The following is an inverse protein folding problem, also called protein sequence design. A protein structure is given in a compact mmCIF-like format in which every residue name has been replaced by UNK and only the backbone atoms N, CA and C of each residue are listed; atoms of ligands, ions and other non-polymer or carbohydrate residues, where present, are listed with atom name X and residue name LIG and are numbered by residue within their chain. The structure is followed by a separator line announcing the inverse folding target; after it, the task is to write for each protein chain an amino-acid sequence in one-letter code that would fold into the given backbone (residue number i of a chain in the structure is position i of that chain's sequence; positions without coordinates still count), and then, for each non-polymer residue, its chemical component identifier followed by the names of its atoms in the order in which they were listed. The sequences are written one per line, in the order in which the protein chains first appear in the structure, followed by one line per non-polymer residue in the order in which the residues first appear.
data_IF_372043420173
#
_entry.id   IF_372043420173
#
_cell.length_a   1.000
_cell.length_b   1.000
_cell.length_c   1.000
_cell.angle_alpha   90.00
_cell.angle_beta   90.00
_cell.angle_gamma   90.00
#
_symmetry.space_group_name_H-M   'P 1'
#
loop_
_entity.id
_entity.type
_entity.pdbx_description
1 polymer ?
#
# COMPACT_ATOMS: atom_id res chain seq x y z
N UNK A 1 12.13 -23.05 -9.13
CA UNK A 1 12.09 -22.75 -8.42
C UNK A 1 11.84 -21.73 -8.81
N UNK A 2 11.80 -21.63 -8.81
CA UNK A 2 11.22 -20.23 -8.81
C UNK A 2 9.27 -19.87 -9.14
N UNK A 3 8.95 -20.41 -8.71
CA UNK A 3 7.44 -20.31 -9.20
C UNK A 3 7.46 -18.93 -8.85
N UNK A 4 8.06 -17.68 -8.90
CA UNK A 4 7.31 -16.44 -8.91
C UNK A 4 7.28 -16.52 -10.08
N UNK A 5 7.53 -17.30 -11.27
CA UNK A 5 7.22 -16.96 -12.55
C UNK A 5 5.51 -16.94 -13.12
N UNK A 6 4.98 -17.74 -12.19
CA UNK A 6 4.06 -17.99 -12.71
C UNK A 6 2.90 -16.94 -11.92
N UNK A 7 3.08 -16.16 -10.85
CA UNK A 7 2.50 -15.09 -10.26
C UNK A 7 1.53 -14.98 -10.96
N UNK A 8 0.10 -15.11 -10.53
CA UNK A 8 -0.81 -14.85 -11.39
C UNK A 8 -1.05 -13.29 -11.57
N UNK A 9 -1.64 -12.58 -12.76
CA UNK A 9 -1.60 -11.61 -13.40
C UNK A 9 -2.22 -10.16 -12.12
N UNK A 10 -3.03 -11.16 -10.97
CA UNK A 10 -3.55 -10.32 -10.05
C UNK A 10 -2.15 -10.22 -8.80
N UNK A 11 -1.43 -10.69 -9.09
CA UNK A 11 -0.43 -10.89 -7.75
C UNK A 11 -0.02 -9.46 -6.86
N UNK A 12 0.26 -9.68 -5.96
CA UNK A 12 0.93 -8.75 -5.50
C UNK A 12 2.25 -8.13 -5.41
N UNK A 13 2.61 -7.20 -6.03
CA UNK A 13 4.25 -6.52 -5.73
C UNK A 13 4.57 -5.76 -5.38
N UNK A 14 5.08 -5.38 -4.52
CA UNK A 14 5.88 -3.80 -4.47
C UNK A 14 7.58 -3.60 -4.67
N UNK A 15 7.33 -2.25 -5.03
CA UNK A 15 8.86 -2.15 -5.99
C UNK A 15 8.96 -0.44 -5.71
N UNK A 16 9.95 -0.43 -4.54
CA UNK A 16 10.35 0.92 -3.95
C UNK A 16 11.43 1.73 -4.90
N UNK A 17 11.90 2.59 -5.23
CA UNK A 17 13.19 2.89 -6.03
C UNK A 17 13.49 4.41 -4.94
N UNK A 18 14.36 4.06 -4.65
CA UNK A 18 14.73 5.11 -3.60
C UNK A 18 13.92 6.04 -2.69
N UNK A 19 13.33 5.27 -2.14
CA UNK A 19 12.39 5.74 -1.03
C UNK A 19 11.80 6.86 -1.49
N UNK A 20 11.69 7.21 -2.78
CA UNK A 20 10.77 8.07 -3.04
C UNK A 20 9.42 7.83 -3.88
N UNK A 21 9.73 6.55 -4.64
CA UNK A 21 8.60 6.04 -5.49
C UNK A 21 8.20 5.08 -5.02
N UNK A 22 7.02 4.53 -5.26
CA UNK A 22 6.64 3.28 -4.50
C UNK A 22 5.68 2.95 -5.60
N UNK A 23 5.87 1.28 -6.22
CA UNK A 23 5.09 0.92 -7.18
C UNK A 23 4.25 0.22 -6.45
N UNK A 24 2.96 -0.13 -6.39
CA UNK A 24 2.37 -1.35 -6.13
C UNK A 24 1.66 -2.08 -6.69
N UNK A 25 1.36 -3.51 -7.11
CA UNK A 25 0.38 -4.07 -8.27
C UNK A 25 -0.40 -5.49 -7.11
N UNK A 26 -1.71 -5.24 -7.69
CA UNK A 26 -2.51 -6.31 -6.93
C UNK A 26 -3.34 -5.41 -6.07
N UNK A 27 -3.36 -3.99 -5.99
CA UNK A 27 -4.50 -3.19 -5.30
C UNK A 27 -5.66 -3.26 -6.00
N UNK A 28 -6.92 -4.08 -4.70
CA UNK A 28 -7.64 -3.57 -5.03
C UNK A 28 -8.12 -2.76 -4.61
N UNK A 29 -8.24 -1.35 -3.69
CA UNK A 29 -9.11 -1.03 -3.46
C UNK A 29 -8.04 0.53 -2.15
N UNK A 30 -8.11 1.85 -2.86
CA UNK A 30 -7.35 2.23 -1.69
C UNK A 30 -8.27 2.60 -0.44
N UNK A 31 -8.19 2.35 0.73
CA UNK A 31 -9.34 3.09 1.77
C UNK A 31 -9.42 4.46 2.33
N UNK A 32 -8.03 4.79 2.34
CA UNK A 32 -7.49 5.51 3.05
C UNK A 32 -6.28 6.35 2.90
N UNK A 33 -6.43 7.64 2.65
CA UNK A 33 -5.26 8.76 2.13
C UNK A 33 -5.50 9.78 2.82
N UNK A 34 -3.58 10.20 3.01
CA UNK A 34 -3.11 11.34 3.90
C UNK A 34 -2.01 11.43 3.31
N UNK A 35 -1.25 12.74 3.37
CA UNK A 35 -0.33 13.04 2.88
C UNK A 35 1.01 12.23 3.91
N UNK A 36 1.11 11.88 5.43
CA UNK A 36 1.41 10.96 5.98
C UNK A 36 0.68 9.61 6.14
N UNK A 37 0.00 8.91 4.86
CA UNK A 37 -0.21 7.74 5.59
C UNK A 37 -0.93 6.82 3.88
N UNK A 38 -1.21 5.74 3.70
CA UNK A 38 -2.00 5.33 2.65
C UNK A 38 -2.24 4.01 3.42
N UNK A 39 -3.67 3.86 3.54
CA UNK A 39 -4.07 2.45 3.66
C UNK A 39 -5.05 2.04 2.36
N UNK A 40 -4.54 0.94 1.72
CA UNK A 40 -4.93 -0.45 0.97
C UNK A 40 -5.55 -1.59 0.95
N UNK A 41 -6.58 -2.07 0.13
CA UNK A 41 -6.54 -3.49 0.14
C UNK A 41 -5.87 -3.91 -0.77
N UNK A 42 -5.30 -5.28 -0.55
CA UNK A 42 -4.70 -5.57 -1.36
C UNK A 42 -4.88 -7.06 -1.80
N UNK A 43 -4.16 -7.68 -2.73
CA UNK A 43 -4.39 -9.26 -2.63
C UNK A 43 -3.78 -10.13 -1.98
N UNK A 44 -2.78 -9.11 -1.34
CA UNK A 44 -2.20 -10.18 -0.29
C UNK A 44 -2.57 -9.17 1.15
N UNK A 45 -3.19 -8.71 1.61
CA UNK A 45 -3.94 -8.41 2.65
C UNK A 45 -3.89 -6.56 2.86
N UNK A 46 -4.35 -6.39 3.86
CA UNK A 46 -4.18 -4.69 3.83
C UNK A 46 -2.51 -4.24 4.42
N UNK A 47 -2.46 -3.23 3.32
CA UNK A 47 -0.66 -2.60 3.50
C UNK A 47 -0.95 -1.10 3.70
N UNK A 48 -0.48 -0.72 4.41
CA UNK A 48 -0.32 0.46 5.08
C UNK A 48 1.66 1.18 4.74
N UNK A 49 1.14 2.21 4.15
CA UNK A 49 2.54 3.25 3.84
C UNK A 49 2.60 4.41 4.48
N UNK A 50 3.14 4.65 5.59
CA UNK A 50 3.43 6.02 5.69
C UNK A 50 4.60 6.19 5.13
N UNK A 51 4.73 7.70 5.62
CA UNK A 51 6.11 8.70 4.94
C UNK A 51 5.81 10.28 5.29
N UNK A 52 6.09 11.42 3.93
CA UNK A 52 5.51 12.40 4.06
C UNK A 52 5.65 12.85 3.12
N UNK A 53 4.72 13.78 2.62
CA UNK A 53 4.60 14.00 1.13
C UNK A 53 3.91 13.55 0.18
N UNK A 54 3.06 12.30 0.38
CA UNK A 54 2.64 11.16 -0.33
C UNK A 54 1.73 11.59 -1.33
N UNK A 55 1.60 11.45 -2.41
CA UNK A 55 0.75 11.56 -3.10
C UNK A 55 0.77 10.50 -4.17
N UNK A 56 0.08 9.93 -4.78
CA UNK A 56 -0.46 9.42 -5.96
C UNK A 56 -0.62 9.77 -7.17
N UNK A 57 0.79 9.05 -7.70
CA UNK A 57 1.27 9.71 -9.23
C UNK A 57 0.10 8.89 -9.96
N UNK A 58 0.06 7.46 -9.97
CA UNK A 58 -0.66 7.35 -11.09
C UNK A 58 -1.70 5.99 -10.31
N UNK A 59 -2.86 5.48 -10.66
CA UNK A 59 -4.01 4.82 -10.28
C UNK A 59 -4.64 3.81 -11.09
N UNK A 60 -4.54 2.33 -11.29
CA UNK A 60 -4.84 2.12 -12.53
C UNK A 60 -5.71 0.65 -11.64
N UNK A 61 -7.22 0.89 -11.42
CA UNK A 61 -7.73 0.02 -11.17
C UNK A 61 -7.80 -1.47 -12.25
N UNK A 62 -8.26 -0.97 -13.72
CA UNK A 62 -8.10 -2.42 -13.94
C UNK A 62 -6.84 -3.30 -13.92
N UNK A 63 -5.99 -2.89 -13.91
CA UNK A 63 -4.58 -3.85 -13.45
C UNK A 63 -3.86 -3.66 -11.63
N UNK A 64 -4.62 -2.96 -10.85
CA UNK A 64 -4.39 -2.60 -9.55
C UNK A 64 -2.70 -2.58 -9.65
N UNK A 65 -2.82 -1.05 -9.78
CA UNK A 65 -1.47 -0.80 -9.68
C UNK A 65 -1.55 0.37 -9.44
N UNK A 66 -0.46 1.08 -8.10
CA UNK A 66 -0.92 2.32 -7.88
C UNK A 66 0.51 2.63 -7.44
N UNK A 67 0.96 4.07 -8.31
CA UNK A 67 2.00 4.31 -8.24
C UNK A 67 2.27 5.47 -6.93
N UNK A 68 2.99 5.72 -5.85
CA UNK A 68 3.05 6.45 -5.00
C UNK A 68 4.18 7.22 -4.88
N UNK A 69 4.59 8.75 -5.10
CA UNK A 69 5.23 9.42 -5.22
C UNK A 69 5.71 10.26 -3.63
N UNK A 70 6.59 10.23 -2.96
CA UNK A 70 6.76 11.60 -1.44
C UNK A 70 8.13 10.13 -0.92
N UNK A 71 8.25 10.72 0.00
CA UNK A 71 9.10 10.30 0.78
C UNK A 71 8.42 9.02 2.12
N UNK A 72 9.00 8.00 1.27
CA UNK A 72 8.47 6.27 2.37
C UNK A 72 9.43 6.51 3.22
N UNK A 73 8.26 5.95 4.53
CA UNK A 73 9.27 5.74 5.86
C UNK A 73 8.90 4.26 6.03
N UNK A 74 7.73 4.01 5.95
CA UNK A 74 7.33 2.57 6.37
C UNK A 74 6.36 1.51 5.54
N UNK A 75 6.73 0.50 5.62
CA UNK A 75 5.81 -0.39 4.98
C UNK A 75 5.32 -1.40 5.32
N UNK A 76 3.94 -1.86 5.94
CA UNK A 76 3.44 -2.61 6.48
C UNK A 76 1.97 -3.38 6.38
N UNK A 77 2.05 -4.38 6.57
CA UNK A 77 0.73 -5.19 6.29
C UNK A 77 -0.07 -4.96 7.92
N UNK A 78 -1.11 -5.20 7.85
CA UNK A 78 -2.28 -5.53 8.58
C UNK A 78 -3.28 -6.52 8.55
N UNK A 79 -3.06 -7.86 9.03
CA UNK A 79 -4.13 -8.52 9.33
C UNK A 79 -5.31 -8.08 9.09
N UNK A 80 -6.61 -8.26 8.99
CA UNK A 80 -7.71 -8.22 9.36
C UNK A 80 -8.22 -8.31 10.66
N UNK A 81 -8.46 -7.81 11.49
CA UNK A 81 -8.92 -8.75 13.01
C UNK A 81 -9.10 -7.64 13.43
N UNK A 82 -9.86 -7.92 14.76
CA UNK A 82 -10.96 -7.03 15.53
C UNK A 82 -10.13 -6.17 15.90
N UNK A 83 -8.55 -6.16 16.40
CA UNK A 83 -8.19 -5.30 17.45
C UNK A 83 -7.44 -4.36 16.17
N UNK A 84 -7.53 -4.06 15.03
CA UNK A 84 -6.22 -3.27 14.35
C UNK A 84 -6.80 -1.98 14.34
N UNK A 85 -7.82 -1.49 15.49
CA UNK A 85 -8.48 -0.20 14.90
C UNK A 85 -7.08 0.69 15.52
N UNK A 86 -6.47 0.42 16.70
CA UNK A 86 -5.46 1.19 17.25
C UNK A 86 -4.23 1.71 16.80
N UNK A 87 -4.24 0.91 15.54
CA UNK A 87 -2.64 0.94 14.83
C UNK A 87 -3.58 2.07 13.92
N UNK A 88 -4.49 1.84 13.75
CA UNK A 88 -5.54 2.64 12.28
C UNK A 88 -5.23 4.22 12.85
N UNK A 89 -6.06 4.32 13.95
CA UNK A 89 -6.22 5.74 15.02
C UNK A 89 -5.04 6.45 15.37
N UNK A 90 -3.75 5.91 15.52
CA UNK A 90 -2.30 6.13 15.91
C UNK A 90 -2.25 6.73 14.54
N UNK A 91 -2.31 5.71 13.51
CA UNK A 91 -1.73 6.36 12.32
C UNK A 91 -2.62 7.82 11.51
N UNK A 92 -3.62 7.98 11.84
CA UNK A 92 -4.38 8.54 11.31
C UNK A 92 -5.05 9.92 12.35
N UNK A 93 -4.43 9.88 13.29
CA UNK A 93 -4.97 10.67 14.45
C UNK A 93 -6.45 10.92 14.98
N UNK A 94 -6.83 9.63 14.77
CA UNK A 94 -8.17 10.13 14.62
C UNK A 94 -9.10 10.01 15.83
N UNK A 95 -9.17 10.46 16.83
CA UNK A 95 -9.09 10.10 17.65
C UNK A 95 -10.46 10.05 17.81
#
# INVERSE_FOLDING_TARGET
MNDYNTVPAAGHRLELIGREHLVISGVEDVERFAETGIVMSTSAGSLVVTGEDLHIGKLSLDGGELHVDGRIDSLSYEDQGPARGGFFSRLFGSA
#
